data_IF_705265923421
#
_entry.id   IF_705265923421
#
_cell.length_a   1.000
_cell.length_b   1.000
_cell.length_c   1.000
_cell.angle_alpha   90.00
_cell.angle_beta   90.00
_cell.angle_gamma   90.00
#
_symmetry.space_group_name_H-M   'P 1'
#
loop_
_entity.id
_entity.type
_entity.pdbx_description
1 polymer ?
#
# COMPACT_ATOMS: atom_id res chain seq x y z
N UNK A 1 -5.05 -11.37 -0.18
CA UNK A 1 -5.58 -12.44 -0.68
C UNK A 1 -5.05 -13.83 0.16
N UNK A 2 -3.82 -13.46 0.90
CA UNK A 2 -3.06 -14.89 1.90
C UNK A 2 -3.39 -15.82 2.95
N UNK A 3 -4.92 -15.41 3.18
CA UNK A 3 -5.69 -15.49 4.55
C UNK A 3 -6.79 -16.86 3.86
N UNK A 4 -6.57 -16.68 2.47
CA UNK A 4 -8.27 -17.43 2.36
C UNK A 4 -7.35 -18.70 1.47
N UNK A 5 -5.67 -18.90 1.24
CA UNK A 5 -5.05 -19.50 0.65
C UNK A 5 -4.89 -21.08 1.36
N UNK A 6 -5.31 -21.13 2.64
CA UNK A 6 -4.99 -22.82 2.92
C UNK A 6 -5.99 -24.26 2.51
N UNK A 7 -6.92 -23.16 1.77
CA UNK A 7 -7.80 -24.40 0.75
C UNK A 7 -7.29 -24.27 -0.97
N UNK A 8 -6.88 -23.47 -1.19
CA UNK A 8 -6.23 -23.15 -2.65
C UNK A 8 -5.51 -23.44 -3.23
N UNK A 9 -5.64 -24.88 -4.41
CA UNK A 9 -4.78 -25.59 -5.22
C UNK A 9 -4.33 -24.24 -6.39
N UNK A 10 -3.26 -23.92 -6.24
CA UNK A 10 -2.46 -23.54 -7.51
C UNK A 10 -2.19 -24.52 -8.35
N UNK A 11 -2.34 -24.33 -9.72
CA UNK A 11 -1.71 -25.05 -11.33
C UNK A 11 -1.76 -24.31 -12.57
N UNK A 12 -1.31 -24.39 -13.68
CA UNK A 12 -0.74 -23.62 -15.12
C UNK A 12 -2.48 -22.93 -15.20
N UNK A 13 -3.71 -24.35 -15.11
CA UNK A 13 -4.93 -23.76 -15.12
C UNK A 13 -5.67 -22.67 -14.46
N UNK A 14 -5.28 -22.58 -13.38
CA UNK A 14 -5.72 -21.46 -12.36
C UNK A 14 -5.57 -21.66 -11.22
N UNK A 15 -6.55 -20.90 -10.25
CA UNK A 15 -6.65 -21.33 -9.02
C UNK A 15 -7.68 -22.04 -8.55
N UNK A 16 -7.75 -23.06 -7.71
CA UNK A 16 -9.01 -23.89 -7.68
C UNK A 16 -9.05 -23.61 -6.12
N UNK A 17 -10.28 -22.71 -5.51
CA UNK A 17 -10.24 -22.75 -4.05
C UNK A 17 -11.84 -23.55 -3.87
N UNK A 18 -12.50 -23.50 -2.81
CA UNK A 18 -13.81 -23.76 -1.70
C UNK A 18 -14.30 -21.87 -2.26
N UNK A 19 -15.55 -21.82 -2.33
CA UNK A 19 -16.19 -21.04 -2.03
C UNK A 19 -16.36 -20.46 -0.40
N UNK A 20 -15.96 -19.19 0.13
CA UNK A 20 -16.41 -19.14 1.06
C UNK A 20 -17.92 -18.96 1.77
N UNK A 21 -19.04 -19.03 0.90
CA UNK A 21 -20.12 -18.57 1.52
C UNK A 21 -21.01 -20.50 1.86
N UNK A 22 -20.48 -21.47 0.31
CA UNK A 22 -20.93 -22.72 0.35
C UNK A 22 -20.46 -23.63 0.32
N UNK A 23 -18.59 -23.46 -0.25
CA UNK A 23 -18.14 -24.19 -0.43
C UNK A 23 -18.04 -24.95 -1.17
N UNK A 24 -18.70 -24.94 -1.90
CA UNK A 24 -18.80 -25.00 -3.59
C UNK A 24 -17.56 -25.29 -4.55
N UNK A 25 -16.83 -26.04 -4.98
CA UNK A 25 -15.13 -25.87 -5.65
C UNK A 25 -15.47 -25.03 -7.14
N UNK A 26 -14.74 -24.14 -6.57
CA UNK A 26 -14.12 -23.09 -7.99
C UNK A 26 -13.20 -22.78 -8.71
N UNK A 27 -12.93 -22.63 -9.96
CA UNK A 27 -11.74 -22.39 -10.68
C UNK A 27 -11.69 -20.98 -11.19
N UNK A 28 -10.65 -19.98 -10.33
CA UNK A 28 -10.40 -19.10 -10.91
C UNK A 28 -9.00 -19.06 -12.19
N UNK A 29 -9.31 -19.15 -13.25
CA UNK A 29 -7.84 -19.07 -14.68
C UNK A 29 -7.78 -17.49 -14.93
N UNK A 30 -6.96 -16.72 -15.33
CA UNK A 30 -6.89 -15.98 -16.53
C UNK A 30 -8.03 -15.62 -16.88
N UNK A 31 -8.42 -16.09 -17.81
CA UNK A 31 -9.74 -15.74 -18.70
C UNK A 31 -10.86 -15.18 -18.20
N UNK A 32 -10.73 -16.29 -16.74
CA UNK A 32 -12.54 -16.15 -16.41
C UNK A 32 -12.39 -14.55 -15.64
N UNK A 33 -11.13 -14.70 -14.42
CA UNK A 33 -10.55 -13.37 -14.12
C UNK A 33 -10.72 -12.04 -15.08
N UNK A 34 -10.38 -12.17 -16.46
CA UNK A 34 -10.70 -11.57 -17.38
C UNK A 34 -12.00 -10.97 -17.56
N UNK A 35 -12.74 -11.97 -17.72
CA UNK A 35 -14.30 -12.09 -18.16
C UNK A 35 -15.06 -11.45 -16.73
N UNK A 36 -14.77 -11.32 -15.43
CA UNK A 36 -15.25 -11.03 -14.48
C UNK A 36 -14.70 -9.43 -14.35
N UNK A 37 -13.83 -9.02 -14.56
CA UNK A 37 -13.41 -7.37 -14.83
C UNK A 37 -13.48 -6.72 -15.45
N UNK A 38 -13.98 -7.32 -16.66
CA UNK A 38 -14.53 -6.79 -17.80
C UNK A 38 -15.98 -6.33 -17.29
N UNK A 39 -16.67 -7.44 -17.00
CA UNK A 39 -17.72 -7.23 -16.75
C UNK A 39 -18.25 -6.31 -15.34
N UNK A 40 -17.26 -5.90 -14.38
CA UNK A 40 -17.46 -5.07 -13.25
C UNK A 40 -17.12 -3.67 -14.25
N UNK A 41 -16.39 -3.48 -15.14
CA UNK A 41 -16.22 -2.58 -15.45
C UNK A 41 -15.10 -1.06 -14.73
N UNK A 42 -14.23 -1.65 -14.44
CA UNK A 42 -13.06 -1.01 -13.30
C UNK A 42 -12.19 -0.15 -14.51
N UNK A 43 -11.56 1.29 -14.05
CA UNK A 43 -11.09 2.02 -15.30
C UNK A 43 -9.56 1.08 -15.14
N UNK A 44 -9.22 0.84 -13.79
CA UNK A 44 -7.82 -0.35 -13.66
C UNK A 44 -8.30 -1.62 -13.26
N UNK A 45 -7.48 -2.50 -14.08
CA UNK A 45 -7.90 -4.13 -13.35
C UNK A 45 -6.58 -4.27 -13.52
N UNK A 46 -6.55 -6.04 -12.92
CA UNK A 46 -4.93 -6.45 -12.66
C UNK A 46 -5.09 -8.02 -13.22
N UNK A 47 -3.81 -8.30 -13.26
CA UNK A 47 -3.55 -9.37 -13.96
C UNK A 47 -3.84 -10.07 -12.71
N UNK A 48 -4.66 -11.59 -13.46
CA UNK A 48 -4.29 -13.20 -12.10
C UNK A 48 -2.97 -13.40 -12.24
N UNK A 49 -2.06 -13.76 -10.84
CA UNK A 49 -1.40 -13.89 -10.65
C UNK A 49 -0.76 -14.76 -9.25
N UNK A 50 -0.05 -15.30 -9.69
CA UNK A 50 0.45 -16.84 -8.73
C UNK A 50 1.58 -16.40 -7.70
N UNK A 51 1.04 -16.19 -6.48
CA UNK A 51 1.06 -15.12 -5.35
C UNK A 51 2.11 -16.50 -4.51
N UNK A 52 3.04 -16.31 -3.41
CA UNK A 52 3.88 -16.82 -2.82
C UNK A 52 4.22 -15.57 -1.89
N UNK A 53 3.86 -16.09 -0.37
CA UNK A 53 4.07 -14.74 0.38
C UNK A 53 5.96 -14.80 0.88
N UNK A 54 6.05 -13.75 0.75
CA UNK A 54 7.56 -13.58 0.89
C UNK A 54 8.29 -14.08 1.69
N UNK A 55 8.30 -14.39 2.83
CA UNK A 55 8.80 -15.19 4.28
C UNK A 55 8.89 -16.77 4.02
N UNK A 56 8.32 -16.95 2.46
CA UNK A 56 8.70 -18.71 2.39
C UNK A 56 9.86 -18.81 2.01
N UNK A 57 10.05 -19.86 2.33
CA UNK A 57 11.51 -20.80 2.28
C UNK A 57 11.78 -21.64 1.10
N UNK A 58 10.34 -21.33 0.24
CA UNK A 58 10.42 -22.39 -0.93
C UNK A 58 11.06 -21.78 -2.34
N UNK A 59 12.04 -21.94 -2.42
CA UNK A 59 12.94 -20.79 -3.81
C UNK A 59 12.52 -21.81 -5.01
N UNK A 60 12.46 -22.75 -4.84
CA UNK A 60 11.92 -23.30 -6.12
C UNK A 60 10.24 -23.37 -6.64
N UNK A 61 9.56 -23.06 -5.44
CA UNK A 61 8.35 -23.02 -5.83
C UNK A 61 7.90 -21.12 -6.13
N UNK A 62 8.81 -20.68 -5.51
CA UNK A 62 9.06 -18.92 -6.03
C UNK A 62 9.20 -18.86 -7.28
N UNK A 63 10.06 -19.66 -7.55
CA UNK A 63 10.77 -18.99 -9.28
C UNK A 63 9.77 -19.80 -10.23
N UNK A 64 8.65 -20.93 -10.09
CA UNK A 64 7.64 -21.70 -10.80
C UNK A 64 6.40 -20.05 -10.66
N UNK A 65 6.49 -19.67 -9.50
CA UNK A 65 5.13 -18.21 -9.33
C UNK A 65 5.70 -17.65 -9.81
N UNK A 66 6.57 -17.09 -10.44
CA UNK A 66 7.28 -15.54 -11.01
C UNK A 66 7.15 -16.15 -12.25
N UNK A 67 7.40 -17.44 -12.82
CA UNK A 67 7.23 -17.80 -14.16
C UNK A 67 5.90 -18.23 -14.75
N UNK A 68 5.05 -18.70 -13.76
CA UNK A 68 3.69 -18.79 -14.12
C UNK A 68 3.23 -17.22 -14.22
N UNK A 69 3.18 -16.13 -13.25
CA UNK A 69 2.63 -15.55 -13.45
C UNK A 69 3.09 -14.45 -14.98
N UNK A 70 4.47 -14.68 -15.83
CA UNK A 70 4.01 -14.17 -16.52
C UNK A 70 3.61 -14.38 -17.79
N UNK A 71 3.70 -16.38 -17.48
CA UNK A 71 2.15 -17.06 -18.41
C UNK A 71 1.04 -16.51 -18.36
N UNK A 72 0.65 -16.80 -17.08
CA UNK A 72 -0.46 -15.70 -16.73
C UNK A 72 -0.89 -14.90 -17.33
N UNK A 73 0.23 -13.42 -17.56
CA UNK A 73 -0.11 -12.24 -18.07
C UNK A 73 -0.72 -12.15 -19.28
N UNK A 74 -0.06 -13.17 -20.31
CA UNK A 74 -0.24 -13.49 -21.59
C UNK A 74 -1.59 -13.94 -22.14
N UNK A 75 -1.61 -14.75 -21.43
CA UNK A 75 -3.84 -14.93 -21.17
C UNK A 75 -4.41 -14.14 -20.75
N UNK A 76 -4.33 -13.37 -19.79
CA UNK A 76 -5.22 -12.10 -19.37
C UNK A 76 -5.44 -10.94 -20.36
N UNK A 77 -3.73 -10.83 -20.91
CA UNK A 77 -4.31 -10.04 -22.21
C UNK A 77 -4.66 -10.66 -23.47
N UNK A 78 -4.70 -11.31 -23.85
CA UNK A 78 -5.20 -12.41 -24.96
C UNK A 78 -6.65 -12.25 -24.13
N UNK A 79 -7.42 -12.26 -23.80
CA UNK A 79 -8.76 -12.52 -22.98
C UNK A 79 -9.50 -11.20 -22.49
N UNK A 80 -8.15 -10.04 -22.41
CA UNK A 80 -8.76 -8.22 -21.98
C UNK A 80 -9.79 -7.90 -23.37
N UNK A 81 -11.29 -7.93 -23.27
CA UNK A 81 -11.59 -7.44 -24.11
C UNK A 81 -12.13 -5.61 -24.79
N UNK A 82 -12.00 -4.85 -23.75
CA UNK A 82 -11.61 -3.45 -23.73
C UNK A 82 -10.50 -2.68 -23.77
N UNK A 83 -9.18 -2.62 -24.09
CA UNK A 83 -8.39 -1.96 -23.68
C UNK A 83 -8.26 -0.47 -23.84
N UNK A 84 -9.37 -0.09 -24.65
CA UNK A 84 -9.76 1.28 -24.87
C UNK A 84 -10.85 2.08 -23.98
N UNK A 85 -10.97 0.92 -22.90
CA UNK A 85 -11.80 1.89 -21.84
C UNK A 85 -10.98 1.19 -20.12
N UNK A 86 -10.58 0.38 -20.33
CA UNK A 86 -9.93 -0.15 -19.21
C UNK A 86 -8.32 -1.22 -19.28
N UNK A 87 -7.72 -0.04 -17.92
CA UNK A 87 -6.13 -0.62 -18.21
C UNK A 87 -5.98 -1.69 -17.28
N UNK A 88 -5.29 -3.03 -17.99
CA UNK A 88 -4.53 -3.87 -17.90
C UNK A 88 -3.08 -3.62 -17.20
N UNK A 89 -2.86 -3.77 -15.73
CA UNK A 89 -1.60 -3.99 -15.19
C UNK A 89 -1.09 -5.09 -14.66
N UNK A 90 -0.12 -5.42 -15.32
CA UNK A 90 1.15 -6.52 -14.86
C UNK A 90 1.45 -6.51 -13.74
N UNK A 91 1.64 -7.44 -13.07
CA UNK A 91 2.46 -7.81 -11.81
C UNK A 91 3.59 -8.11 -11.47
N UNK A 92 4.94 -7.69 -11.32
CA UNK A 92 6.23 -8.16 -10.85
C UNK A 92 6.29 -8.81 -9.85
N UNK A 93 6.66 -9.90 -9.85
CA UNK A 93 6.51 -10.83 -8.96
C UNK A 93 8.02 -11.51 -8.78
N UNK A 94 8.20 -12.43 -7.92
CA UNK A 94 10.12 -12.72 -6.91
C UNK A 94 10.16 -12.52 -5.30
N UNK A 95 9.11 -12.65 -4.36
CA UNK A 95 9.45 -12.38 -3.49
C UNK A 95 10.61 -11.14 -3.77
N UNK A 96 11.40 -11.46 -2.10
CA UNK A 96 12.57 -10.94 -1.76
C UNK A 96 13.98 -11.17 -2.83
N UNK A 97 13.76 -11.97 -3.64
CA UNK A 97 14.73 -12.23 -4.34
C UNK A 97 15.13 -10.92 -5.37
N UNK A 98 15.89 -10.50 -5.45
CA UNK A 98 16.54 -9.30 -6.14
C UNK A 98 16.83 -9.62 -8.07
N UNK A 99 17.37 -10.81 -8.22
CA UNK A 99 17.66 -11.42 -9.73
C UNK A 99 16.15 -11.99 -10.05
N UNK A 100 15.58 -12.34 -9.36
CA UNK A 100 13.77 -13.13 -9.56
C UNK A 100 13.25 -11.85 -10.06
N UNK A 101 13.44 -10.55 -9.38
CA UNK A 101 12.57 -9.15 -9.99
C UNK A 101 13.30 -9.10 -10.92
N UNK A 102 14.07 -8.59 -11.24
CA UNK A 102 15.08 -8.09 -11.83
C UNK A 102 14.75 -9.19 -13.35
N UNK A 103 14.36 -10.34 -13.18
CA UNK A 103 14.23 -11.00 -14.56
C UNK A 103 12.53 -10.88 -14.68
N UNK A 104 11.51 -10.78 -13.73
CA UNK A 104 10.35 -10.92 -13.88
C UNK A 104 10.12 -9.33 -14.24
N UNK A 105 10.64 -8.33 -13.84
CA UNK A 105 10.71 -6.91 -14.48
C UNK A 105 11.24 -6.99 -16.17
N UNK A 106 11.96 -7.73 -16.48
CA UNK A 106 12.57 -8.12 -17.60
C UNK A 106 11.94 -8.53 -18.91
N UNK A 107 11.03 -9.19 -18.26
CA UNK A 107 9.87 -10.19 -19.13
C UNK A 107 8.26 -9.24 -19.42
N UNK A 108 7.95 -8.72 -18.13
CA UNK A 108 7.00 -8.47 -17.86
C UNK A 108 6.80 -7.40 -19.30
N UNK A 109 7.78 -6.29 -18.75
CA UNK A 109 7.63 -4.87 -19.74
C UNK A 109 7.57 -4.86 -21.19
N UNK A 110 8.21 -6.70 -21.78
CA UNK A 110 8.39 -6.74 -22.95
C UNK A 110 6.88 -7.18 -23.74
N UNK A 111 5.48 -6.91 -23.00
CA UNK A 111 4.21 -6.91 -22.73
C UNK A 111 3.40 -5.68 -22.91
N UNK A 112 4.26 -4.40 -22.43
CA UNK A 112 4.04 -2.98 -22.70
C UNK A 112 2.54 -2.70 -22.22
N UNK A 113 2.18 -3.41 -20.95
CA UNK A 113 1.09 -3.20 -20.42
C UNK A 113 1.03 -1.86 -20.01
N UNK A 114 -0.44 -0.84 -19.88
CA UNK A 114 -0.22 0.33 -19.83
C UNK A 114 0.12 1.06 -18.03
N UNK A 115 0.14 -0.23 -17.03
CA UNK A 115 0.62 0.25 -15.61
C UNK A 115 1.58 -1.09 -15.25
N UNK A 116 2.19 -0.71 -14.28
CA UNK A 116 2.82 -2.24 -13.84
C UNK A 116 2.78 -1.98 -12.25
N UNK A 117 2.46 -3.03 -11.50
CA UNK A 117 2.47 -3.37 -9.91
C UNK A 117 3.24 -3.88 -9.73
N UNK A 118 3.76 -3.84 -8.38
CA UNK A 118 4.64 -4.56 -7.70
C UNK A 118 4.03 -5.20 -6.54
N UNK A 119 4.35 -6.48 -7.07
CA UNK A 119 3.28 -7.57 -6.21
C UNK A 119 4.09 -7.84 -5.46
N UNK A 120 3.46 -9.05 -4.00
CA UNK A 120 3.98 -9.93 -3.14
C UNK A 120 5.08 -9.32 -2.52
N UNK A 121 4.64 -8.07 -1.98
CA UNK A 121 4.94 -7.44 -0.41
C UNK A 121 3.97 -6.80 0.47
N UNK A 122 4.58 -6.73 1.87
CA UNK A 122 3.93 -6.49 2.93
C UNK A 122 3.19 -7.65 3.26
N UNK A 123 3.97 -8.86 3.22
CA UNK A 123 3.32 -10.41 4.03
C UNK A 123 4.63 -10.13 5.37
N UNK A 124 5.10 -9.35 5.75
CA UNK A 124 6.02 -9.67 7.03
C UNK A 124 7.71 -9.74 7.03
N UNK A 125 7.73 -9.12 5.82
CA UNK A 125 9.10 -9.20 5.79
C UNK A 125 9.96 -8.45 6.35
N UNK A 126 11.44 -8.19 6.30
CA UNK A 126 12.17 -7.03 7.10
C UNK A 126 11.75 -5.58 5.79
N UNK A 127 11.90 -4.99 6.74
CA UNK A 127 11.73 -3.07 5.76
C UNK A 127 13.32 -2.54 5.01
N UNK A 128 13.81 -3.31 5.31
CA UNK A 128 15.15 -2.83 4.45
C UNK A 128 15.07 -3.74 2.93
N UNK A 129 14.88 -4.80 3.10
CA UNK A 129 14.67 -5.97 2.06
C UNK A 129 13.16 -5.46 0.83
N UNK A 130 12.12 -4.96 1.68
CA UNK A 130 11.32 -4.22 1.02
C UNK A 130 11.73 -3.18 0.27
N UNK A 131 12.00 -2.25 0.56
CA UNK A 131 12.92 -0.96 0.13
C UNK A 131 13.67 -1.65 -0.96
N UNK A 132 14.73 -2.66 -0.93
CA UNK A 132 15.41 -3.25 -1.76
C UNK A 132 14.72 -3.50 -2.81
N UNK A 133 13.83 -4.19 -2.91
CA UNK A 133 13.16 -4.86 -3.88
C UNK A 133 12.34 -3.74 -4.74
N UNK A 134 11.39 -2.37 -3.99
CA UNK A 134 10.88 -1.27 -4.52
C UNK A 134 11.47 -0.69 -5.15
N UNK A 135 12.71 -0.28 -4.98
CA UNK A 135 14.16 0.17 -5.61
C UNK A 135 14.43 -0.60 -6.89
N UNK A 136 14.90 -1.50 -6.92
CA UNK A 136 15.41 -2.51 -7.52
C UNK A 136 13.91 -2.55 -8.99
N UNK A 137 12.79 -2.55 -8.45
CA UNK A 137 11.85 -2.81 -9.74
C UNK A 137 11.90 -1.60 -10.50
N UNK A 138 11.47 0.14 -9.65
CA UNK A 138 11.22 1.00 -10.38
C UNK A 138 12.68 1.01 -10.89
N UNK A 139 13.48 1.38 -10.97
CA UNK A 139 14.48 1.50 -11.59
C UNK A 139 14.56 1.26 -12.37
N UNK A 140 14.21 -0.07 -13.33
CA UNK A 140 14.18 -0.77 -14.25
C UNK A 140 13.04 -0.86 -14.92
N UNK A 141 11.98 0.00 -14.13
CA UNK A 141 10.96 0.07 -15.18
C UNK A 141 10.32 1.63 -15.95
N UNK A 142 9.62 1.25 -17.23
CA UNK A 142 9.59 2.79 -17.83
C UNK A 142 9.40 4.14 -17.40
N UNK A 143 10.16 5.24 -17.70
CA UNK A 143 9.63 6.58 -17.07
C UNK A 143 7.72 6.70 -17.56
N UNK A 144 7.37 6.44 -18.54
CA UNK A 144 6.13 6.96 -19.43
C UNK A 144 4.91 5.76 -18.52
N UNK A 145 5.23 4.97 -17.17
CA UNK A 145 3.97 4.23 -16.64
C UNK A 145 3.91 4.48 -15.50
N UNK A 146 2.85 4.58 -14.60
CA UNK A 146 2.79 4.34 -13.33
C UNK A 146 2.97 3.49 -12.58
N UNK A 147 3.91 3.26 -11.51
CA UNK A 147 4.41 2.22 -10.15
C UNK A 147 3.41 2.10 -9.60
N UNK A 148 2.90 1.08 -9.09
CA UNK A 148 1.91 0.64 -8.04
C UNK A 148 2.20 -0.33 -7.36
N UNK A 149 2.75 0.07 -6.35
CA UNK A 149 3.34 -0.97 -5.17
C UNK A 149 2.05 -1.70 -4.28
N UNK A 150 1.84 -2.74 -4.21
CA UNK A 150 0.31 -3.30 -3.62
C UNK A 150 0.90 -3.52 -1.69
N UNK A 151 -0.25 -3.00 -1.10
CA UNK A 151 -0.44 -3.46 0.10
C UNK A 151 0.23 -2.73 1.14
N UNK A 152 0.97 -1.28 0.77
CA UNK A 152 1.54 -0.54 1.71
C UNK A 152 0.49 0.83 1.81
N UNK A 153 0.79 1.21 2.95
CA UNK A 153 0.16 1.74 3.53
C UNK A 153 0.60 3.08 5.38
N UNK A 154 1.74 2.60 5.60
CA UNK A 154 2.19 2.67 6.58
C UNK A 154 3.15 4.14 6.07
N UNK A 155 2.62 5.57 7.01
CA UNK A 155 2.81 6.68 6.43
C UNK A 155 4.37 6.74 5.80
N UNK A 156 5.54 6.25 7.20
CA UNK A 156 6.83 6.27 6.55
C UNK A 156 6.81 5.61 5.49
N UNK A 157 6.21 4.08 5.20
CA UNK A 157 6.50 3.30 3.95
C UNK A 157 6.19 4.15 2.76
N UNK A 158 5.15 5.07 2.91
CA UNK A 158 4.99 5.42 1.27
C UNK A 158 5.42 6.72 0.94
N UNK A 159 5.77 7.72 2.43
CA UNK A 159 6.86 8.46 1.97
C UNK A 159 8.29 7.75 1.16
N UNK A 160 8.72 7.41 2.16
CA UNK A 160 10.31 5.98 1.38
C UNK A 160 10.19 5.73 0.21
N UNK A 161 8.95 4.56 -0.06
CA UNK A 161 8.71 4.65 -1.18
C UNK A 161 8.56 5.25 -2.82
N UNK A 162 7.88 6.62 -2.59
CA UNK A 162 7.40 7.73 -3.51
C UNK A 162 8.96 8.08 -3.87
N UNK A 163 10.02 8.13 -2.20
CA UNK A 163 11.31 8.31 -2.96
C UNK A 163 12.43 7.55 -3.58
N UNK A 164 11.31 6.36 -3.53
CA UNK A 164 12.02 4.94 -4.38
C UNK A 164 11.29 5.14 -5.83
N UNK A 165 10.48 5.86 -6.23
CA UNK A 165 10.00 6.28 -7.62
C UNK A 165 8.44 5.42 -7.73
N UNK A 166 7.70 5.26 -6.64
CA UNK A 166 6.63 4.61 -6.72
C UNK A 166 5.47 5.85 -6.75
N UNK A 167 4.25 5.45 -7.50
CA UNK A 167 3.45 6.30 -7.98
C UNK A 167 1.86 6.08 -7.26
N UNK A 168 1.18 4.80 -6.87
CA UNK A 168 0.06 4.27 -6.20
C UNK A 168 0.61 3.37 -5.34
N UNK A 169 -0.06 3.23 -4.48
CA UNK A 169 -0.71 2.38 -3.30
C UNK A 169 -1.89 2.22 -2.69
N UNK A 170 -2.04 0.60 -1.88
CA UNK A 170 -3.55 0.79 -1.62
C UNK A 170 -3.06 -0.04 -0.23
N UNK A 171 -3.53 0.34 1.13
CA UNK A 171 -3.60 -0.60 2.33
C UNK A 171 -5.58 -0.42 2.98
N UNK A 172 -5.66 -1.89 3.68
CA UNK A 172 -6.62 -1.78 4.94
C UNK A 172 -6.16 -1.24 5.86
N UNK A 173 -4.93 -0.78 6.04
CA UNK A 173 -4.33 -0.22 7.35
C UNK A 173 -4.90 1.11 7.86
N UNK A 174 -5.34 2.16 7.55
CA UNK A 174 -5.72 3.57 8.07
C UNK A 174 -7.15 3.03 8.72
N UNK A 175 -8.13 1.80 8.21
CA UNK A 175 -9.55 1.44 8.15
C UNK A 175 -9.39 0.13 9.22
N UNK A 176 -8.28 -0.28 9.29
CA UNK A 176 -7.80 -1.45 10.23
C UNK A 176 -7.30 -0.89 11.65
N UNK A 177 -6.42 -0.06 11.74
CA UNK A 177 -5.97 1.03 12.84
C UNK A 177 -6.83 1.55 13.21
N UNK A 178 -8.18 2.21 12.61
CA UNK A 178 -9.35 3.19 13.57
C UNK A 178 -10.09 2.33 13.95
N UNK A 179 -10.53 1.30 13.81
CA UNK A 179 -11.26 -0.18 14.51
C UNK A 179 -10.53 -0.16 15.79
N UNK A 180 -9.08 -0.48 15.98
CA UNK A 180 -8.56 -0.63 17.45
C UNK A 180 -8.51 0.72 18.06
N UNK A 181 -9.20 2.06 17.87
CA UNK A 181 -9.55 2.98 18.56
C UNK A 181 -7.97 4.29 18.25
N UNK A 182 -7.47 3.84 17.46
CA UNK A 182 -5.89 4.80 16.71
C UNK A 182 -6.25 5.28 15.52
N UNK A 183 -5.42 6.79 16.40
CA UNK A 183 -5.81 7.71 14.97
C UNK A 183 -4.56 7.69 14.82
N UNK A 184 -4.42 8.35 13.33
CA UNK A 184 -2.69 8.24 12.76
C UNK A 184 -3.19 10.02 12.47
N UNK A 185 -1.84 10.35 13.27
CA UNK A 185 -1.71 12.55 13.33
C UNK A 185 -0.47 12.75 12.45
N UNK A 186 -0.04 14.04 12.44
CA UNK A 186 1.27 14.40 11.73
C UNK A 186 2.20 14.07 12.89
N UNK A 187 1.90 13.62 13.88
CA UNK A 187 2.92 13.31 15.54
C UNK A 187 2.69 12.12 15.61
N UNK A 188 2.74 10.97 14.56
CA UNK A 188 2.63 9.35 15.21
C UNK A 188 1.18 9.14 15.08
N UNK A 189 1.02 7.90 15.97
CA UNK A 189 -0.04 7.67 16.16
C UNK A 189 -0.72 7.64 17.45
N UNK A 190 -2.31 7.92 17.92
CA UNK A 190 -2.80 8.12 18.89
C UNK A 190 -3.16 7.02 19.31
N UNK A 191 -3.48 6.08 20.30
CA UNK A 191 -4.37 5.48 20.81
C UNK A 191 -5.04 6.20 21.94
N UNK A 192 -6.46 6.26 21.10
CA UNK A 192 -7.23 7.49 21.36
C UNK A 192 -8.29 6.66 22.71
N UNK A 193 -7.98 5.09 22.95
CA UNK A 193 -8.47 4.02 24.26
C UNK A 193 -8.07 4.77 25.27
N UNK A 194 -6.62 5.42 25.39
CA UNK A 194 -6.09 5.63 26.85
C UNK A 194 -6.67 6.76 27.78
N UNK A 195 -6.75 6.54 28.81
CA UNK A 195 -7.26 7.33 29.55
C UNK A 195 -6.49 9.23 30.18
N UNK A 196 -5.42 8.66 29.67
CA UNK A 196 -5.29 10.44 29.13
C UNK A 196 -6.28 11.08 28.16
N UNK A 197 -6.74 10.82 27.71
CA UNK A 197 -7.47 11.62 26.94
C UNK A 197 -9.12 11.64 27.16
N UNK A 198 -9.50 11.50 28.35
CA UNK A 198 -10.74 11.25 28.83
C UNK A 198 -11.38 12.47 28.99
N UNK A 199 -10.27 13.71 29.49
CA UNK A 199 -10.94 15.19 29.03
C UNK A 199 -10.08 16.04 28.77
N UNK A 200 -9.58 15.76 27.59
CA UNK A 200 -8.59 16.26 26.19
C UNK A 200 -9.62 16.67 25.15
N UNK A 201 -10.35 18.14 25.86
CA UNK A 201 -10.90 18.30 24.39
C UNK A 201 -10.62 19.06 22.89
N UNK A 202 -9.65 18.94 22.94
CA UNK A 202 -8.22 19.27 21.56
C UNK A 202 -8.86 18.33 20.44
N UNK A 203 -9.02 19.06 19.69
CA UNK A 203 -8.75 17.81 17.96
C UNK A 203 -8.41 16.71 18.12
N UNK A 204 -8.23 15.77 17.23
CA UNK A 204 -7.76 14.85 17.04
C UNK A 204 -6.32 14.55 16.58
N UNK A 205 -6.01 16.05 15.41
CA UNK A 205 -4.95 16.32 15.10
C UNK A 205 -5.16 18.09 14.76
N UNK A 206 -4.20 18.80 15.06
CA UNK A 206 -4.65 19.98 15.49
C UNK A 206 -3.93 20.67 13.79
N UNK A 207 -3.09 20.04 12.62
CA UNK A 207 -2.64 19.90 11.25
C UNK A 207 -4.02 19.38 10.63
N UNK A 208 -4.91 18.76 10.82
CA UNK A 208 -5.60 17.92 10.00
C UNK A 208 -7.11 18.44 9.81
N UNK A 209 -7.10 19.06 8.65
CA UNK A 209 -8.37 19.86 8.00
C UNK A 209 -9.52 18.73 7.39
N UNK A 210 -9.56 17.67 7.85
CA UNK A 210 -10.63 16.66 7.33
C UNK A 210 -12.20 16.73 8.49
N UNK A 211 -12.51 16.67 7.94
CA UNK A 211 -14.59 17.21 8.63
C UNK A 211 -14.46 16.84 10.13
N UNK A 212 -13.84 15.66 10.83
CA UNK A 212 -13.60 15.43 12.38
C UNK A 212 -12.86 16.57 12.81
N UNK A 213 -11.74 16.82 12.10
CA UNK A 213 -11.09 17.78 13.18
C UNK A 213 -10.99 19.15 13.12
N UNK A 214 -11.97 19.84 12.21
CA UNK A 214 -12.43 21.16 12.31
C UNK A 214 -12.98 21.06 13.00
N UNK A 215 -12.98 22.50 13.17
CA UNK A 215 -14.19 22.79 14.83
C UNK A 215 -15.59 23.21 14.00
N UNK A 216 -16.09 23.39 14.48
CA UNK A 216 -18.12 23.73 14.17
C UNK A 216 -18.16 25.03 13.29
N UNK A 217 -17.10 26.10 13.60
CA UNK A 217 -17.16 27.55 13.35
C UNK A 217 -16.49 27.19 11.58
N UNK A 218 -15.76 26.30 11.62
CA UNK A 218 -15.38 25.94 10.17
C UNK A 218 -15.66 24.97 9.72
N UNK A 219 -17.33 24.84 9.60
CA UNK A 219 -17.61 23.56 8.99
C UNK A 219 -17.11 21.76 8.88
N UNK A 220 -16.60 21.84 10.16
CA UNK A 220 -16.57 20.90 11.04
C UNK A 220 -17.14 20.06 11.63
N UNK A 221 -17.36 18.54 12.23
CA UNK A 221 -17.73 18.01 13.52
C UNK A 221 -17.48 18.38 14.91
N UNK A 222 -16.16 19.48 15.48
CA UNK A 222 -15.40 19.41 16.58
C UNK A 222 -15.35 18.61 17.76
N UNK A 223 -14.92 17.16 16.59
CA UNK A 223 -14.57 15.93 17.40
C UNK A 223 -13.51 16.07 17.93
N UNK A 224 -13.40 15.73 19.60
CA UNK A 224 -12.69 16.04 20.71
C UNK A 224 -12.20 14.77 20.37
N UNK A 225 -10.61 14.49 21.02
CA UNK A 225 -10.06 13.71 21.57
C UNK A 225 -10.95 12.99 23.12
N UNK A 226 -11.26 13.58 23.54
CA UNK A 226 -12.55 12.69 24.22
C UNK A 226 -13.86 12.50 24.09
N UNK A 227 -14.44 12.96 23.56
CA UNK A 227 -15.26 12.75 22.95
C UNK A 227 -14.90 11.37 22.00
N UNK A 228 -13.97 11.08 21.34
CA UNK A 228 -13.75 9.75 20.19
C UNK A 228 -13.30 8.96 22.10
N UNK A 229 -12.30 9.06 22.89
CA UNK A 229 -12.38 8.56 24.21
C UNK A 229 -13.51 7.45 24.63
N UNK A 230 -14.32 8.39 24.68
CA UNK A 230 -15.72 8.18 25.05
C UNK A 230 -16.31 6.70 24.34
N UNK A 231 -16.00 7.37 22.74
CA UNK A 231 -16.92 6.28 21.76
C UNK A 231 -15.94 5.21 21.73
N UNK A 232 -14.80 5.11 21.94
CA UNK A 232 -14.22 4.04 20.83
C UNK A 232 -13.78 2.67 21.82
N UNK A 233 -14.11 1.73 21.16
CA UNK A 233 -14.24 0.08 21.98
C UNK A 233 -15.54 -0.15 22.24
N UNK A 234 -16.59 1.25 22.03
CA UNK A 234 -17.78 0.74 23.01
C UNK A 234 -18.65 0.71 22.02
N UNK A 235 -18.60 1.66 20.86
CA UNK A 235 -19.49 2.39 20.21
C UNK A 235 -19.08 2.05 18.15
N UNK A 236 -20.10 1.94 17.64
CA UNK A 236 -19.12 1.88 15.75
C UNK A 236 -18.69 3.16 15.72
N UNK A 237 -19.47 4.46 15.72
CA UNK A 237 -19.45 5.45 15.65
C UNK A 237 -17.96 5.98 15.77
N UNK A 238 -17.35 5.37 16.81
CA UNK A 238 -16.10 5.83 17.01
C UNK A 238 -14.96 5.46 16.32
N UNK A 239 -15.48 4.04 15.56
CA UNK A 239 -14.58 3.83 14.73
C UNK A 239 -14.73 4.31 13.53
N UNK A 240 -16.12 4.55 12.68
CA UNK A 240 -16.43 5.43 11.50
C UNK A 240 -15.36 6.26 11.49
N UNK A 241 -15.73 7.81 13.27
CA UNK A 241 -15.60 8.76 12.84
C UNK A 241 -13.69 8.52 12.25
N UNK A 242 -12.66 7.33 13.43
CA UNK A 242 -11.58 7.18 13.13
C UNK A 242 -11.01 7.09 11.64
N UNK A 243 -12.03 6.26 10.64
CA UNK A 243 -11.74 5.92 9.38
C UNK A 243 -11.76 7.02 8.51
N UNK A 244 -12.30 7.84 8.97
CA UNK A 244 -12.74 9.25 8.12
C UNK A 244 -11.63 10.05 8.22
N UNK A 245 -11.31 10.02 9.60
CA UNK A 245 -9.65 10.62 9.81
C UNK A 245 -8.53 10.17 9.29
N UNK A 246 -8.36 8.72 9.53
CA UNK A 246 -7.43 7.82 9.28
C UNK A 246 -7.13 7.90 7.56
N UNK A 247 -8.45 7.41 6.98
CA UNK A 247 -8.52 7.81 5.30
C UNK A 247 -7.83 9.37 5.12
N UNK A 248 -8.57 10.30 5.09
CA UNK A 248 -7.97 11.75 5.26
C UNK A 248 -6.63 11.76 5.04
N UNK A 249 -5.75 11.87 6.77
CA UNK A 249 -4.70 11.67 7.09
C UNK A 249 -3.86 11.39 5.71
N UNK A 250 -4.10 10.07 5.33
CA UNK A 250 -3.25 9.50 4.04
C UNK A 250 -3.00 10.25 2.67
N UNK A 251 -4.41 10.50 2.34
CA UNK A 251 -5.14 11.31 1.14
C UNK A 251 -3.70 12.50 1.35
N UNK A 252 -4.26 13.15 2.06
CA UNK A 252 -3.66 15.09 2.49
C UNK A 252 -1.99 14.72 2.42
N UNK A 253 -1.16 13.60 3.44
CA UNK A 253 0.03 13.41 3.33
C UNK A 253 0.39 12.72 1.87
N UNK A 254 -0.11 12.38 0.99
CA UNK A 254 -0.01 12.18 -0.81
C UNK A 254 -0.13 13.55 -1.25
N UNK A 255 -1.09 14.00 -0.82
CA UNK A 255 -0.88 15.59 -1.14
C UNK A 255 0.07 16.37 -1.12
N UNK A 256 0.71 16.70 -0.56
CA UNK A 256 1.36 17.26 0.06
C UNK A 256 3.17 16.67 -0.03
N UNK A 257 3.11 15.59 0.08
CA UNK A 257 4.10 15.04 -1.17
C UNK A 257 4.29 15.48 -2.69
N UNK A 258 3.32 15.50 -2.96
CA UNK A 258 2.94 15.86 -4.45
C UNK A 258 3.05 17.15 -4.57
N UNK A 259 2.96 17.70 -3.90
CA UNK A 259 3.16 19.44 -3.89
C UNK A 259 4.51 19.67 -3.64
N UNK A 260 5.19 18.67 -2.57
CA UNK A 260 6.92 19.33 -2.53
C UNK A 260 7.15 18.60 -3.62
N UNK A 261 6.99 17.89 -4.63
CA UNK A 261 7.61 17.42 -5.80
C UNK A 261 7.54 17.90 -6.69
N UNK A 262 6.60 18.66 -6.86
CA UNK A 262 6.09 20.18 -8.40
C UNK A 262 6.81 21.36 -7.33
N UNK A 263 7.46 21.63 -6.43
CA UNK A 263 8.12 22.78 -5.80
C UNK A 263 9.55 22.37 -5.82
N UNK A 264 9.85 21.28 -6.16
CA UNK A 264 10.91 20.95 -6.12
C UNK A 264 12.46 20.67 -4.80
N UNK A 265 11.29 20.32 -3.65
CA UNK A 265 11.38 20.80 -2.33
C UNK A 265 11.08 19.01 -1.34
N UNK A 266 11.18 17.96 -2.48
CA UNK A 266 10.73 16.71 -1.62
C UNK A 266 11.63 16.37 -0.78
N UNK A 267 12.96 16.61 -0.69
CA UNK A 267 13.99 16.18 0.52
C UNK A 267 13.33 16.78 1.50
N UNK A 268 13.22 18.36 1.25
CA UNK A 268 12.92 19.01 3.00
C UNK A 268 12.12 18.30 3.35
N UNK A 269 10.44 18.27 2.55
CA UNK A 269 9.40 17.83 3.03
C UNK A 269 9.57 16.43 3.65
N UNK A 270 10.49 15.42 3.39
CA UNK A 270 10.56 13.98 4.08
C UNK A 270 11.18 14.49 5.68
N UNK A 271 12.54 15.36 5.44
CA UNK A 271 13.08 15.63 6.41
C UNK A 271 12.02 16.53 7.77
N UNK A 272 11.41 16.97 7.23
CA UNK A 272 10.07 17.66 8.00
C UNK A 272 9.39 16.40 8.72
N UNK A 273 8.62 15.88 7.71
CA UNK A 273 7.59 14.53 7.97
C UNK A 273 8.63 13.59 8.94
N UNK A 274 9.65 13.10 8.90
CA UNK A 274 10.43 12.12 10.08
C UNK A 274 10.61 12.92 11.39
N UNK A 275 10.76 14.35 11.34
CA UNK A 275 11.21 15.30 12.54
C UNK A 275 9.79 15.32 13.16
N UNK A 276 8.62 15.32 12.18
CA UNK A 276 7.50 15.77 13.15
C UNK A 276 7.09 14.65 13.93
N UNK A 277 7.11 13.25 13.35
CA UNK A 277 6.41 11.74 13.65
C UNK A 277 7.28 11.19 14.82
N UNK A 278 9.13 11.76 14.62
CA UNK A 278 9.95 11.60 15.56
C UNK A 278 10.84 12.42 16.62
N UNK A 279 9.79 13.72 17.02
CA UNK A 279 9.96 14.93 17.58
C UNK A 279 11.40 15.15 17.54
N UNK A 280 12.07 15.56 16.20
CA UNK A 280 13.10 15.55 15.59
C UNK A 280 14.28 14.86 16.43
N UNK A 281 14.03 14.19 17.38
CA UNK A 281 15.02 13.16 18.11
C UNK A 281 15.52 12.06 16.62
N UNK A 282 16.94 12.59 15.94
CA UNK A 282 17.61 11.97 15.10
C UNK A 282 17.56 10.44 15.13
N UNK A 283 17.95 9.68 16.68
CA UNK A 283 18.20 8.51 17.19
C UNK A 283 17.41 7.50 17.34
N UNK A 284 16.21 7.89 16.85
CA UNK A 284 14.75 8.01 17.19
C UNK A 284 14.19 6.86 15.76
N UNK A 285 14.72 7.56 14.51
CA UNK A 285 14.84 7.78 13.52
C UNK A 285 14.71 5.91 13.08
N UNK A 286 13.84 5.35 11.84
CA UNK A 286 14.26 3.81 11.78
C UNK A 286 15.48 3.77 10.81
N UNK A 287 16.21 3.20 11.24
CA UNK A 287 17.20 2.89 10.56
C UNK A 287 17.53 2.10 9.05
N UNK A 288 16.26 1.56 8.75
CA UNK A 288 15.71 1.18 7.22
C UNK A 288 15.54 2.00 6.36
N UNK A 289 14.77 3.19 6.91
CA UNK A 289 14.05 4.57 5.93
C UNK A 289 15.44 5.34 6.21
N UNK A 290 16.14 5.61 6.79
CA UNK A 290 17.60 6.55 6.42
C UNK A 290 18.37 5.94 5.96
N UNK A 291 18.60 4.53 5.23
CA UNK A 291 18.99 3.94 4.55
C UNK A 291 18.74 3.57 3.30
N UNK A 292 17.62 3.82 2.82
CA UNK A 292 16.53 3.57 1.97
C UNK A 292 16.62 4.60 1.00
N UNK A 293 16.30 5.80 1.94
CA UNK A 293 16.28 7.50 1.43
C UNK A 293 17.74 7.70 1.47
N UNK A 294 18.77 7.57 1.66
CA UNK A 294 20.19 7.99 1.55
C UNK A 294 20.41 7.48 0.39
N UNK A 295 19.85 6.76 -0.34
CA UNK A 295 20.35 5.52 -2.08
C UNK A 295 20.00 6.63 -2.87
N UNK A 296 18.86 7.39 -2.59
CA UNK A 296 18.42 8.12 -3.78
C UNK A 296 18.51 9.47 -3.29
N UNK A 297 19.70 9.86 -2.25
CA UNK A 297 19.79 11.26 -1.94
C UNK A 297 19.95 11.97 -1.02
N UNK A 298 19.04 11.09 -0.23
CA UNK A 298 18.28 12.06 0.97
C UNK A 298 18.86 11.62 2.02
N UNK A 299 19.53 12.74 3.02
CA UNK A 299 20.01 12.08 4.26
C UNK A 299 18.88 12.96 5.27
N UNK A 300 18.82 12.14 6.07
CA UNK A 300 17.79 12.33 7.02
C UNK A 300 18.57 12.97 8.67
N UNK A 301 19.98 12.70 8.36
CA UNK A 301 20.52 12.84 9.51
C UNK A 301 21.39 14.16 9.37
N UNK A 302 21.76 14.71 8.42
CA UNK A 302 21.79 16.06 8.10
C UNK A 302 21.44 17.31 8.68
N UNK A 303 21.91 18.41 8.77
CA UNK A 303 21.29 19.47 9.02
C UNK A 303 19.82 20.02 8.13
#
# INVERSE_FOLDING_TARGET
MVSLLKLAKITEEGVRFLSPHDGSPMLLTPEHSMSLQNSIGSDIMMQLDDVIATTSPDKERMVEAMHRSVRWLDRCIEAHKYPEKQNLFCIIQGGLDLDLRRTCVKEMVKRDTPGIAIGGLSGGEEKAKYCAVVRTCTEMLPDMKPRYVMGVGYPEDLIVSVALGADMFDCVWPTRTARFGNAVTSRGTLNLRHASYAADFSPVDEDCGCPCCRSEENGGLGVTKAYIHHLTGKETAGAHILTMHNVYYLLDLMRNARQAIIADNYPSFVKEFFGKIYRYDKAEYPVWAVDALQTVGIDLTEA
#
